data_IF_660596186833
#
_entry.id   IF_660596186833
#
_cell.length_a   1.000
_cell.length_b   1.000
_cell.length_c   1.000
_cell.angle_alpha   90.00
_cell.angle_beta   90.00
_cell.angle_gamma   90.00
#
_symmetry.space_group_name_H-M   'P 1'
#
loop_
_entity.id
_entity.type
_entity.pdbx_description
1 polymer ?
#
# COMPACT_ATOMS: atom_id res chain seq x y z
N UNK A 1 13.77 5.42 11.98
CA UNK A 1 12.64 6.06 12.18
C UNK A 1 11.39 5.14 11.16
N UNK A 2 10.47 4.62 12.23
CA UNK A 2 9.76 3.40 11.12
C UNK A 2 8.13 4.29 10.70
N UNK A 3 8.17 5.34 10.04
CA UNK A 3 7.22 6.13 9.38
C UNK A 3 6.33 5.05 8.96
N UNK A 4 4.68 5.00 10.19
CA UNK A 4 3.42 4.64 9.82
C UNK A 4 2.75 5.17 8.22
N UNK A 5 2.63 4.03 8.01
CA UNK A 5 1.23 4.20 6.29
C UNK A 5 0.06 5.14 7.02
N UNK A 6 0.02 7.07 6.97
CA UNK A 6 -0.78 7.33 7.14
C UNK A 6 -2.44 6.92 6.91
N UNK A 7 -3.58 6.81 7.26
CA UNK A 7 -4.81 6.48 6.78
C UNK A 7 -5.23 6.85 5.71
N UNK A 8 -4.50 7.96 5.03
CA UNK A 8 -5.31 8.50 4.00
C UNK A 8 -4.31 8.08 2.74
N UNK A 9 -2.62 7.42 2.81
CA UNK A 9 -2.21 6.79 2.23
C UNK A 9 -2.49 5.61 1.94
N UNK A 10 -2.93 4.66 2.92
CA UNK A 10 -3.58 3.36 2.65
C UNK A 10 -4.89 3.37 2.75
N UNK A 11 -5.73 4.75 2.02
CA UNK A 11 -6.98 5.07 1.33
C UNK A 11 -6.69 4.85 0.11
N UNK A 12 -5.63 5.89 -0.34
CA UNK A 12 -5.50 6.13 -1.72
C UNK A 12 -4.47 4.94 -2.27
N UNK A 13 -3.76 3.87 -1.89
CA UNK A 13 -3.23 2.51 -2.33
C UNK A 13 -4.20 1.48 -2.48
N UNK A 14 -5.31 1.80 -1.66
CA UNK A 14 -6.53 0.73 -1.86
C UNK A 14 -6.98 1.36 -3.42
N UNK A 15 -7.67 2.51 -3.36
CA UNK A 15 -8.69 3.02 -4.51
C UNK A 15 -7.58 2.38 -5.89
N UNK A 16 -6.20 2.73 -6.18
CA UNK A 16 -5.34 2.44 -6.83
C UNK A 16 -5.24 1.30 -7.35
N UNK A 17 -5.14 0.53 -6.51
CA UNK A 17 -5.25 -1.33 -6.33
C UNK A 17 -6.75 -1.42 -7.01
N UNK A 18 -7.79 -1.14 -6.78
CA UNK A 18 -8.98 -1.45 -7.20
C UNK A 18 -9.07 -1.01 -9.06
N UNK A 19 -8.38 0.16 -8.71
CA UNK A 19 -7.85 0.73 -10.41
C UNK A 19 -6.70 -0.29 -11.62
N UNK A 20 -6.60 -1.29 -11.31
CA UNK A 20 -5.34 -1.70 -11.13
C UNK A 20 -4.36 -1.27 -11.50
N UNK A 21 -4.28 -0.24 -11.55
CA UNK A 21 -2.43 0.57 -11.71
C UNK A 21 -1.26 -0.01 -11.29
N UNK A 22 -0.07 -0.20 -11.56
CA UNK A 22 0.93 -0.68 -11.50
C UNK A 22 1.45 0.00 -10.34
N UNK A 23 1.98 -1.49 -9.60
CA UNK A 23 2.06 -1.15 -8.38
C UNK A 23 3.73 0.19 -8.01
N UNK A 24 4.41 0.18 -9.43
CA UNK A 24 5.74 1.06 -9.56
C UNK A 24 4.34 2.26 -9.20
N UNK A 25 3.77 2.43 -10.35
CA UNK A 25 3.52 3.90 -10.17
C UNK A 25 2.54 4.15 -9.35
N UNK A 26 1.86 3.19 -8.42
CA UNK A 26 1.27 3.46 -6.46
C UNK A 26 2.23 3.94 -6.11
N UNK A 27 3.87 3.48 -5.98
CA UNK A 27 4.59 3.82 -4.94
C UNK A 27 5.18 5.60 -5.40
N UNK A 28 5.26 5.40 -6.46
CA UNK A 28 5.24 6.96 -6.95
C UNK A 28 4.48 7.92 -7.27
N UNK A 29 3.41 7.55 -6.57
CA UNK A 29 2.11 8.73 -6.71
C UNK A 29 2.03 8.93 -5.06
N UNK A 30 1.86 8.27 -4.57
CA UNK A 30 1.56 8.30 -2.97
C UNK A 30 2.89 8.78 -2.26
N UNK A 31 4.52 9.08 -3.17
CA UNK A 31 5.18 9.05 -2.63
C UNK A 31 5.89 8.30 -1.64
N UNK A 32 5.61 6.53 -1.48
CA UNK A 32 6.20 5.63 -0.84
C UNK A 32 7.16 4.54 -1.46
N UNK A 33 8.08 4.25 -0.94
CA UNK A 33 8.99 3.11 -1.26
C UNK A 33 7.93 2.02 -2.20
N UNK A 34 8.92 0.83 -2.65
CA UNK A 34 8.02 0.01 -3.17
C UNK A 34 8.12 -0.94 -2.55
N UNK A 35 9.07 -0.76 -1.21
CA UNK A 35 8.92 -2.06 0.18
C UNK A 35 7.71 -2.08 1.11
N UNK A 36 7.70 -0.36 0.75
CA UNK A 36 5.97 -0.47 1.92
C UNK A 36 4.97 -0.72 1.26
N UNK A 37 4.98 -0.70 0.29
CA UNK A 37 3.51 -0.86 -0.62
C UNK A 37 3.68 -2.32 -0.77
N UNK A 38 4.77 -2.95 -0.95
CA UNK A 38 4.67 -4.68 -0.98
C UNK A 38 4.09 -4.83 0.25
N UNK A 39 5.08 -4.91 1.62
CA UNK A 39 4.55 -4.70 2.96
C UNK A 39 2.84 -4.64 3.23
N UNK A 40 2.29 -3.53 2.66
CA UNK A 40 0.99 -3.01 3.09
C UNK A 40 0.08 -4.18 2.40
N UNK A 41 0.31 -4.52 1.02
CA UNK A 41 -0.32 -5.48 0.29
C UNK A 41 0.00 -6.62 1.05
N UNK A 42 0.50 -7.04 1.53
CA UNK A 42 1.23 -8.01 2.39
C UNK A 42 0.47 -8.20 3.64
N UNK A 43 0.45 -7.22 4.33
CA UNK A 43 -0.83 -6.95 5.71
C UNK A 43 -2.06 -7.10 5.25
N UNK A 44 -2.44 -6.97 4.11
CA UNK A 44 -4.05 -6.68 4.03
C UNK A 44 -4.16 -8.11 3.19
N UNK A 45 -3.51 -8.94 2.51
CA UNK A 45 -3.39 -9.94 1.99
C UNK A 45 -3.38 -11.19 3.12
N UNK A 46 -2.60 -11.31 4.42
CA UNK A 46 -2.95 -11.94 5.45
C UNK A 46 -4.52 -12.18 5.81
N UNK A 47 -5.05 -13.22 5.85
CA UNK A 47 -6.59 -13.13 6.70
C UNK A 47 -5.69 -13.40 8.09
N UNK A 48 -5.97 -12.42 8.83
CA UNK A 48 -6.12 -12.78 10.28
C UNK A 48 -7.09 -13.37 10.73
N UNK A 49 -6.68 -14.60 10.50
CA UNK A 49 -7.32 -15.75 11.39
C UNK A 49 -6.42 -16.97 11.68
N UNK A 50 -6.22 -16.47 12.79
CA UNK A 50 -6.08 -18.03 13.54
C UNK A 50 -6.71 -17.84 15.23
#
# INVERSE_FOLDING_TARGET
MYHQLISDQRSQIFALLQKKTARKEIADIVGISQSTLSREIKRNSTPSGK
#
